data_IF_396379722438
#
_entry.id   IF_396379722438
#
_cell.length_a   1.000
_cell.length_b   1.000
_cell.length_c   1.000
_cell.angle_alpha   90.00
_cell.angle_beta   90.00
_cell.angle_gamma   90.00
#
_symmetry.space_group_name_H-M   'P 1'
#
loop_
_entity.id
_entity.type
_entity.pdbx_description
1 polymer ?
#
# COMPACT_ATOMS: atom_id res chain seq x y z
N UNK A 1 -20.27 -23.41 10.64
CA UNK A 1 -19.22 -24.16 10.86
C UNK A 1 -18.91 -25.31 12.44
N UNK A 2 -18.87 -26.19 12.52
CA UNK A 2 -18.76 -26.70 13.78
C UNK A 2 -17.40 -26.44 14.08
N UNK A 3 -16.88 -25.81 14.96
CA UNK A 3 -15.85 -25.80 15.61
C UNK A 3 -15.41 -26.90 17.14
N UNK A 4 -14.91 -27.93 16.06
CA UNK A 4 -14.49 -28.73 17.13
C UNK A 4 -13.77 -28.68 18.17
N UNK A 5 -14.01 -28.94 19.33
CA UNK A 5 -13.85 -29.26 20.03
C UNK A 5 -11.92 -29.05 20.78
N UNK A 6 -11.24 -28.41 19.93
CA UNK A 6 -9.83 -28.10 19.98
C UNK A 6 -9.46 -26.83 20.86
N UNK A 7 -8.72 -26.59 21.93
CA UNK A 7 -8.13 -25.62 23.04
C UNK A 7 -8.05 -24.38 21.17
N UNK A 8 -8.44 -23.44 21.75
CA UNK A 8 -7.59 -22.23 20.35
C UNK A 8 -6.57 -22.31 20.32
N UNK A 9 -5.80 -22.05 19.50
CA UNK A 9 -4.47 -21.85 19.45
C UNK A 9 -3.88 -20.06 19.83
N UNK A 10 -2.62 -20.52 21.13
CA UNK A 10 -2.43 -19.09 21.43
C UNK A 10 -2.24 -18.05 20.65
N UNK A 11 -1.34 -18.81 19.44
CA UNK A 11 -0.66 -17.73 18.55
C UNK A 11 -1.12 -18.58 16.94
N UNK A 12 -2.35 -18.26 15.97
CA UNK A 12 -2.95 -18.87 15.10
C UNK A 12 -1.89 -18.16 14.07
N UNK A 13 -1.76 -19.32 12.98
CA UNK A 13 -1.07 -18.93 11.58
C UNK A 13 -1.56 -18.38 10.53
N UNK A 14 -2.83 -18.72 10.63
CA UNK A 14 -3.75 -18.11 9.70
C UNK A 14 -4.15 -16.56 10.03
N UNK A 15 -4.54 -15.96 8.99
CA UNK A 15 -5.01 -14.53 9.04
C UNK A 15 -6.28 -14.10 9.51
N UNK A 16 -7.29 -14.98 9.67
CA UNK A 16 -8.59 -15.70 9.93
C UNK A 16 -8.16 -15.95 11.34
N UNK A 17 -7.65 -16.63 11.98
CA UNK A 17 -7.38 -16.84 12.90
C UNK A 17 -7.06 -15.85 13.99
N UNK A 18 -6.00 -15.17 13.51
CA UNK A 18 -4.83 -13.83 14.17
C UNK A 18 -6.91 -12.76 14.17
N UNK A 19 -7.39 -12.69 13.19
CA UNK A 19 -8.57 -11.45 12.96
C UNK A 19 -9.32 -11.88 14.23
N UNK A 20 -9.79 -13.68 14.11
CA UNK A 20 -10.68 -14.01 15.03
C UNK A 20 -10.43 -13.66 16.98
N UNK A 21 -9.17 -14.09 17.03
CA UNK A 21 -8.69 -13.70 18.60
C UNK A 21 -8.34 -11.95 18.93
N UNK A 22 -7.54 -11.94 17.64
CA UNK A 22 -7.06 -10.25 18.16
C UNK A 22 -7.51 -9.22 17.35
N UNK A 23 -8.93 -8.65 17.69
CA UNK A 23 -9.95 -8.06 16.80
C UNK A 23 -9.50 -6.24 16.55
N UNK A 24 -9.56 -6.15 15.60
CA UNK A 24 -8.76 -4.88 14.98
C UNK A 24 -8.61 -3.67 16.42
N UNK A 25 -9.83 -3.51 17.17
CA UNK A 25 -10.06 -2.67 18.02
C UNK A 25 -8.93 -2.64 19.34
N UNK A 26 -8.15 -4.14 19.69
CA UNK A 26 -7.39 -4.46 20.08
C UNK A 26 -5.83 -3.80 19.54
N UNK A 27 -5.76 -4.05 18.40
CA UNK A 27 -4.46 -3.38 17.59
C UNK A 27 -4.72 -1.95 17.70
N UNK A 28 -5.78 -1.83 17.33
CA UNK A 28 -5.72 -0.10 17.84
C UNK A 28 -4.98 0.28 19.20
N UNK A 29 -6.12 -0.35 20.08
CA UNK A 29 -5.55 0.21 21.65
C UNK A 29 -4.40 -0.19 21.79
N UNK A 30 -3.34 -1.32 22.28
CA UNK A 30 -2.22 -2.06 22.04
C UNK A 30 -1.40 -1.46 21.02
N UNK A 31 -1.54 -1.33 19.84
CA UNK A 31 -0.10 -1.09 18.77
C UNK A 31 -0.09 0.35 18.47
N UNK A 32 0.92 1.26 19.31
CA UNK A 32 1.77 1.98 18.81
C UNK A 32 1.87 2.32 16.91
N UNK A 33 2.04 1.04 17.13
CA UNK A 33 2.67 1.57 15.63
C UNK A 33 1.43 1.32 14.24
N UNK A 34 0.70 0.94 15.25
CA UNK A 34 -1.19 0.54 13.91
C UNK A 34 -1.09 1.85 13.96
N UNK A 35 -1.72 3.27 15.21
CA UNK A 35 -1.82 3.91 14.98
C UNK A 35 -1.01 5.33 14.50
N UNK A 36 0.30 5.11 14.38
CA UNK A 36 0.93 5.60 14.09
C UNK A 36 0.89 5.88 12.55
N UNK A 37 0.85 4.66 11.96
CA UNK A 37 0.61 4.58 10.27
C UNK A 37 -0.28 4.98 10.26
N UNK A 38 -1.35 4.46 10.79
CA UNK A 38 -2.99 5.24 10.95
C UNK A 38 -3.01 6.82 10.16
N UNK A 39 -2.25 7.58 11.75
CA UNK A 39 -2.00 8.93 11.07
C UNK A 39 -1.31 9.55 10.49
N UNK A 40 0.11 9.04 9.79
CA UNK A 40 0.93 9.17 8.83
C UNK A 40 0.52 8.39 7.55
N UNK A 41 -0.32 8.31 7.58
CA UNK A 41 -1.06 7.36 5.76
C UNK A 41 -2.31 8.70 6.29
N UNK A 42 -3.55 8.90 6.98
CA UNK A 42 -4.07 10.06 6.65
C UNK A 42 -3.81 10.99 6.65
N UNK A 43 -2.42 11.49 6.94
CA UNK A 43 -1.87 13.02 7.35
C UNK A 43 -0.93 12.94 5.73
N UNK A 44 -0.29 12.30 5.27
CA UNK A 44 0.12 12.56 3.87
C UNK A 44 -0.20 12.15 2.84
N UNK A 45 -1.61 11.45 2.83
CA UNK A 45 -2.23 11.30 1.64
C UNK A 45 -2.92 12.69 1.17
N UNK A 46 -3.47 13.82 1.02
CA UNK A 46 -3.81 15.03 0.78
C UNK A 46 -2.67 15.44 0.02
N UNK A 47 -1.18 15.21 0.41
CA UNK A 47 0.31 15.35 0.41
C UNK A 47 0.46 14.71 -1.11
N UNK A 48 0.32 13.68 -1.20
CA UNK A 48 0.11 12.61 -2.41
C UNK A 48 -0.52 12.87 -3.19
N UNK A 49 -2.26 13.23 -2.79
CA UNK A 49 -2.80 13.53 -4.06
C UNK A 49 -2.44 14.35 -5.02
N UNK A 50 -2.40 16.04 -3.94
CA UNK A 50 -1.69 17.21 -4.90
C UNK A 50 -0.33 16.60 -5.67
N UNK A 51 0.63 16.19 -5.68
CA UNK A 51 1.74 15.50 -6.07
C UNK A 51 1.24 14.53 -7.47
N UNK A 52 0.55 13.58 -6.94
CA UNK A 52 0.04 12.38 -7.80
C UNK A 52 -0.86 13.32 -9.26
N UNK A 53 -1.65 14.34 -9.17
CA UNK A 53 -2.48 15.37 -9.70
C UNK A 53 -1.56 16.12 -10.67
N UNK A 54 -0.67 16.77 -10.11
CA UNK A 54 0.61 17.63 -10.64
C UNK A 54 1.18 16.93 -11.41
N UNK A 55 1.79 15.44 -10.83
CA UNK A 55 2.50 14.85 -11.95
C UNK A 55 1.33 14.40 -13.05
N UNK A 56 0.80 14.00 -13.11
CA UNK A 56 -0.22 13.24 -14.07
C UNK A 56 -0.75 14.72 -14.57
N UNK A 57 -0.83 15.35 -14.80
CA UNK A 57 -1.19 17.05 -15.78
C UNK A 57 -1.10 16.21 -17.42
N UNK A 58 -1.93 16.20 -17.74
CA UNK A 58 -1.98 15.92 -19.10
C UNK A 58 -0.78 16.94 -20.04
N UNK A 59 -0.58 17.61 -19.95
CA UNK A 59 0.86 18.82 -20.42
C UNK A 59 2.28 17.73 -20.25
N UNK A 60 2.14 17.11 -19.29
CA UNK A 60 3.45 16.67 -18.71
C UNK A 60 3.52 15.07 -19.34
N UNK A 61 2.49 14.89 -19.40
CA UNK A 61 1.76 13.06 -19.48
C UNK A 61 2.53 13.53 -21.40
N UNK A 62 1.76 14.37 -22.01
CA UNK A 62 2.52 14.52 -23.56
C UNK A 62 3.92 14.55 -23.59
N UNK A 63 5.01 15.43 -22.86
CA UNK A 63 6.05 15.44 -22.84
C UNK A 63 6.91 14.39 -23.11
N UNK A 64 6.27 13.74 -21.73
CA UNK A 64 7.15 12.48 -21.25
C UNK A 64 6.55 11.26 -22.71
N UNK A 65 5.75 11.65 -23.28
CA UNK A 65 5.14 10.75 -24.46
C UNK A 65 6.16 11.16 -26.02
N UNK A 66 6.46 12.33 -26.07
CA UNK A 66 7.43 12.42 -27.02
C UNK A 66 8.70 12.48 -26.74
N UNK A 67 9.40 12.55 -25.49
CA UNK A 67 10.61 11.81 -24.95
C UNK A 67 10.82 10.69 -24.99
N UNK A 68 9.83 9.74 -24.69
CA UNK A 68 9.69 8.62 -24.91
C UNK A 68 9.77 8.13 -26.46
N UNK A 69 8.88 8.69 -27.42
CA UNK A 69 8.98 7.93 -28.82
C UNK A 69 9.93 8.94 -29.55
N UNK A 70 11.22 9.55 -28.77
CA UNK A 70 12.73 10.21 -29.36
C UNK A 70 13.30 9.55 -29.21
N UNK A 71 13.07 9.21 -27.70
CA UNK A 71 14.00 7.74 -27.04
C UNK A 71 13.61 6.62 -27.71
N UNK A 72 14.15 6.11 -28.48
CA UNK A 72 13.46 5.27 -29.43
C UNK A 72 14.87 3.98 -28.86
N UNK A 73 14.74 3.70 -27.65
CA UNK A 73 15.32 2.74 -27.31
C UNK A 73 14.21 1.50 -26.83
N UNK A 74 14.00 0.68 -27.52
CA UNK A 74 14.03 -0.79 -27.37
C UNK A 74 14.34 -1.54 -26.56
N UNK A 75 14.02 -2.08 -24.97
CA UNK A 75 14.59 -2.84 -24.56
C UNK A 75 16.04 -3.15 -24.10
N UNK A 76 16.20 -3.16 -25.18
CA UNK A 76 17.63 -3.94 -25.78
C UNK A 76 18.73 -3.04 -26.94
N UNK A 77 18.85 -1.66 -26.93
CA UNK A 77 18.98 -0.63 -27.67
C UNK A 77 20.28 -0.48 -26.61
N UNK A 78 21.81 -0.36 -27.24
CA UNK A 78 23.06 -0.20 -26.58
C UNK A 78 22.91 1.68 -26.34
N UNK A 79 23.40 2.37 -25.40
CA UNK A 79 23.43 3.35 -25.15
C UNK A 79 24.55 3.87 -26.00
N UNK A 80 24.12 4.82 -27.28
CA UNK A 80 25.39 5.21 -27.94
C UNK A 80 25.91 6.38 -27.27
#
# INVERSE_FOLDING_TARGET
MVVGAGRLMKYPYSITGKLALFPYRWHWKNGRFVRFLGYTLVGVLPLIFKIHSAVHNPGNVRQWEEIRKKRLHTHFDPVH
#
